data_IF_827449640481
#
_entry.id   IF_827449640481
#
_cell.length_a   1.000
_cell.length_b   1.000
_cell.length_c   1.000
_cell.angle_alpha   90.00
_cell.angle_beta   90.00
_cell.angle_gamma   90.00
#
_symmetry.space_group_name_H-M   'P 1'
#
loop_
_entity.id
_entity.type
_entity.pdbx_description
1 polymer ?
#
# COMPACT_ATOMS: atom_id res chain seq x y z
N UNK A 1 -1.27 -15.02 -0.93
CA UNK A 1 -0.86 -13.06 -0.96
C UNK A 1 -1.59 -12.36 -1.83
N UNK A 2 -1.85 -11.09 -1.30
CA UNK A 2 -2.64 -10.00 -2.52
C UNK A 2 -1.41 -9.11 -2.76
N UNK A 3 -0.92 -9.40 -4.19
CA UNK A 3 -0.15 -8.61 -4.57
C UNK A 3 -0.22 -7.81 -5.34
N UNK A 4 -1.59 -7.42 -5.77
CA UNK A 4 -2.13 -6.10 -6.64
C UNK A 4 -3.84 -6.60 -6.02
N UNK A 5 -4.00 -5.02 -6.06
CA UNK A 5 -5.48 -4.75 -5.84
C UNK A 5 -5.65 -3.40 -6.82
N UNK A 6 -7.06 -4.06 -7.49
CA UNK A 6 -7.62 -2.95 -8.27
C UNK A 6 -9.07 -2.64 -8.53
N UNK A 7 -9.79 -1.57 -8.36
CA UNK A 7 -10.84 -1.06 -7.83
C UNK A 7 -11.24 0.38 -7.89
N UNK A 8 -12.19 0.80 -6.94
CA UNK A 8 -12.59 2.01 -7.12
C UNK A 8 -12.52 2.64 -5.99
N UNK A 9 -11.68 3.53 -5.62
CA UNK A 9 -11.24 4.53 -4.30
C UNK A 9 -12.51 5.04 -3.81
N UNK A 10 -13.02 4.66 -2.41
CA UNK A 10 -13.72 4.83 -1.73
C UNK A 10 -13.61 6.19 -0.29
N UNK A 11 -12.83 5.99 -0.04
CA UNK A 11 -12.15 6.95 0.74
C UNK A 11 -10.88 7.25 0.77
N UNK A 12 -9.88 8.49 1.39
CA UNK A 12 -8.98 8.91 1.79
C UNK A 12 -8.80 9.48 3.32
N UNK A 13 -7.82 8.96 4.22
CA UNK A 13 -8.12 8.87 5.82
C UNK A 13 -6.43 9.19 5.76
N UNK A 14 -5.67 10.11 5.84
CA UNK A 14 -4.39 10.47 5.86
C UNK A 14 -3.77 9.95 5.31
N UNK A 15 -2.87 9.12 5.16
CA UNK A 15 -1.65 8.05 4.02
C UNK A 15 -2.80 6.82 3.68
N UNK A 16 -3.96 6.05 4.57
CA UNK A 16 -4.60 5.09 3.92
C UNK A 16 -5.91 5.55 2.93
N UNK A 17 -6.01 4.70 2.20
CA UNK A 17 -6.92 4.52 0.61
C UNK A 17 -8.05 3.23 1.76
N UNK A 18 -8.88 3.59 0.99
CA UNK A 18 -10.10 2.63 1.25
C UNK A 18 -10.59 2.12 -0.35
N UNK A 19 -10.43 1.27 -1.03
CA UNK A 19 -10.54 0.53 -2.15
C UNK A 19 -11.45 -0.42 -2.05
N UNK A 20 -12.60 -0.39 -3.15
CA UNK A 20 -14.00 -1.13 -3.14
C UNK A 20 -13.39 -2.28 -4.50
N UNK A 21 -13.41 -3.35 -4.26
CA UNK A 21 -13.12 -4.84 -5.05
C UNK A 21 -14.57 -5.28 -5.39
N UNK A 22 -15.55 -4.83 -5.62
CA UNK A 22 -16.75 -6.03 -6.18
C UNK A 22 -17.29 -6.05 -4.57
N UNK A 23 -17.67 -4.56 -4.21
CA UNK A 23 -18.24 -4.71 -2.61
C UNK A 23 -17.62 -5.07 -1.11
N UNK A 24 -15.86 -4.66 -1.60
CA UNK A 24 -15.26 -5.51 -0.92
C UNK A 24 -14.60 -3.96 -0.24
N UNK A 25 -14.40 -3.65 0.74
CA UNK A 25 -13.35 -2.76 1.16
C UNK A 25 -12.21 -3.05 1.29
N UNK A 26 -10.97 -2.46 0.50
CA UNK A 26 -9.78 -2.57 1.11
C UNK A 26 -8.83 -1.65 1.89
N UNK A 27 -9.16 -1.50 3.42
CA UNK A 27 -8.21 -0.25 3.69
C UNK A 27 -6.49 -0.69 3.45
N UNK A 28 -6.21 0.08 2.62
CA UNK A 28 -4.00 0.18 2.25
C UNK A 28 -3.64 1.42 2.97
N UNK A 29 -2.45 0.95 3.01
CA UNK A 29 -1.61 2.21 3.57
C UNK A 29 -0.35 2.67 1.89
N UNK A 30 -0.86 4.01 1.78
CA UNK A 30 -0.20 4.19 0.29
C UNK A 30 1.12 5.29 0.60
N UNK A 31 1.95 5.15 -0.32
CA UNK A 31 2.83 5.38 -0.48
C UNK A 31 2.32 7.75 -1.07
N UNK A 32 2.87 8.31 -0.90
CA UNK A 32 2.76 9.88 -0.84
C UNK A 32 2.30 10.35 -2.44
N UNK A 33 3.06 9.42 -3.50
CA UNK A 33 2.75 9.46 -5.22
C UNK A 33 1.40 8.75 -5.53
N UNK A 34 1.10 7.92 -5.00
CA UNK A 34 -0.28 7.08 -4.64
C UNK A 34 -1.31 7.90 -4.51
N UNK A 35 -1.27 8.91 -3.24
CA UNK A 35 -2.09 9.34 -2.82
C UNK A 35 -2.45 10.12 -3.23
N UNK A 36 -1.69 11.03 -4.13
CA UNK A 36 -1.72 12.21 -4.71
C UNK A 36 -2.79 12.46 -5.69
N UNK A 37 -1.95 11.03 -6.88
CA UNK A 37 -3.02 10.67 -7.81
C UNK A 37 -4.67 9.80 -7.56
N UNK A 38 -4.76 9.70 -6.39
CA UNK A 38 -5.62 8.55 -5.92
C UNK A 38 -6.56 9.96 -5.73
N UNK A 39 -8.28 9.76 -6.79
CA UNK A 39 -9.31 10.55 -6.61
C UNK A 39 -10.55 9.36 -6.09
N UNK A 40 -11.21 9.92 -5.36
CA UNK A 40 -12.65 9.37 -4.71
C UNK A 40 -13.66 9.15 -5.85
N UNK A 41 -14.61 7.83 -6.09
CA UNK A 41 -15.04 7.68 -7.15
C UNK A 41 -14.51 7.18 -8.50
N UNK A 42 -13.11 7.13 -8.78
CA UNK A 42 -12.30 6.97 -9.91
C UNK A 42 -11.71 5.58 -9.53
N UNK A 43 -10.83 5.09 -10.61
CA UNK A 43 -9.92 3.51 -10.53
C UNK A 43 -8.98 3.93 -10.38
N UNK A 44 -8.64 2.90 -9.68
CA UNK A 44 -6.77 3.32 -9.01
C UNK A 44 -6.83 1.57 -9.18
N UNK A 45 -5.24 1.19 -9.45
CA UNK A 45 -4.65 0.02 -9.94
C UNK A 45 -2.84 -0.15 -8.59
N UNK A 46 -3.38 -0.87 -7.65
CA UNK A 46 -2.28 -0.70 -6.98
C UNK A 46 -1.31 -2.26 -6.79
N UNK A 47 -0.07 -2.11 -6.86
CA UNK A 47 1.18 -3.01 -6.13
C UNK A 47 1.12 -3.48 -4.68
N UNK A 48 0.43 -4.31 -4.17
CA UNK A 48 0.41 -4.54 -2.87
C UNK A 48 1.22 -5.50 -1.99
N UNK A 49 1.46 -5.29 -1.20
CA UNK A 49 2.18 -6.41 0.10
C UNK A 49 1.39 -6.69 1.50
N UNK A 50 1.07 -7.70 1.70
CA UNK A 50 0.32 -7.58 3.25
C UNK A 50 0.96 -8.25 3.80
N UNK A 51 1.42 -7.56 5.15
CA UNK A 51 1.99 -7.91 6.40
C UNK A 51 0.75 -8.61 7.28
N UNK A 52 1.03 -9.62 7.82
CA UNK A 52 0.51 -10.28 8.42
C UNK A 52 1.58 -10.55 10.18
N UNK A 53 0.57 -9.58 11.26
CA UNK A 53 1.23 -10.02 12.56
C UNK A 53 0.05 -10.70 13.59
N UNK A 54 0.79 -11.05 14.47
CA UNK A 54 -0.59 -11.90 15.48
C UNK A 54 -1.72 -11.29 15.30
N UNK A 55 -1.30 -9.94 15.62
CA UNK A 55 -3.11 -9.08 15.82
C UNK A 55 -3.08 -8.52 14.99
N UNK A 56 -2.68 -8.12 13.86
CA UNK A 56 -3.21 -7.55 12.65
C UNK A 56 -2.54 -7.61 11.09
N UNK A 57 -3.33 -7.79 10.32
CA UNK A 57 -3.12 -7.39 8.88
C UNK A 57 -3.31 -5.75 8.40
N UNK A 58 -2.17 -5.63 7.53
CA UNK A 58 -1.45 -4.60 6.96
C UNK A 58 -1.10 -4.80 5.75
N UNK A 59 -2.24 -4.27 4.42
CA UNK A 59 -2.13 -4.09 3.14
C UNK A 59 -1.12 -2.48 2.77
N UNK A 60 0.21 -2.56 1.88
CA UNK A 60 0.94 -1.69 1.80
C UNK A 60 0.75 -1.54 0.03
N UNK A 61 0.45 -0.21 0.01
CA UNK A 61 0.65 -0.50 -1.82
C UNK A 61 1.10 0.89 -2.44
N UNK A 62 1.34 0.42 -3.46
CA UNK A 62 2.44 0.73 -4.36
C UNK A 62 1.92 1.51 -5.55
N UNK A 63 2.28 2.51 -6.56
CA UNK A 63 2.37 2.90 -7.50
C UNK A 63 2.69 1.71 -8.65
N UNK A 64 4.39 2.02 -8.61
CA UNK A 64 4.73 0.71 -9.46
C UNK A 64 5.14 -0.94 -8.45
N UNK A 65 6.27 -1.59 -9.23
CA UNK A 65 6.17 -3.08 -8.84
C UNK A 65 7.43 -2.53 -8.16
N UNK A 66 8.24 -1.52 -8.96
CA UNK A 66 9.44 -1.25 -8.16
C UNK A 66 9.67 -0.68 -6.86
N UNK A 67 8.83 0.15 -6.42
CA UNK A 67 8.70 0.35 -5.46
C UNK A 67 8.53 -0.48 -3.93
N UNK A 68 7.21 -1.95 -4.06
CA UNK A 68 6.75 -2.70 -3.64
C UNK A 68 8.53 -3.42 -3.40
N UNK A 69 9.01 -3.40 -4.56
CA UNK A 69 10.61 -4.52 -4.70
C UNK A 69 11.41 -3.62 -3.43
N UNK A 70 11.49 -2.42 -3.45
CA UNK A 70 12.21 -1.95 -2.65
C UNK A 70 11.80 -1.97 -1.16
N UNK A 71 10.51 -1.93 -1.32
CA UNK A 71 9.94 -2.70 0.62
C UNK A 71 10.79 -4.05 0.98
N UNK A 72 10.06 -4.72 0.14
CA UNK A 72 10.54 -6.00 0.29
C UNK A 72 12.41 -6.15 0.42
N UNK A 73 12.93 -5.29 0.04
CA UNK A 73 14.66 -5.92 -0.06
C UNK A 73 14.76 -5.08 1.25
N UNK A 74 14.43 -3.81 1.38
CA UNK A 74 14.47 -2.96 3.03
C UNK A 74 13.99 -4.20 3.69
N UNK A 75 13.37 -4.73 4.03
CA UNK A 75 12.94 -6.03 5.31
C UNK A 75 13.79 -6.80 5.05
N UNK A 76 14.60 -7.16 4.22
CA UNK A 76 15.92 -8.12 4.24
C UNK A 76 17.06 -7.80 4.91
N UNK A 77 17.00 -6.31 5.74
CA UNK A 77 18.31 -6.20 6.27
C UNK A 77 17.85 -5.95 8.07
N UNK A 78 18.73 -6.25 8.77
CA UNK A 78 18.55 -6.53 10.25
C UNK A 78 17.81 -5.93 10.86
N UNK A 79 16.84 -5.51 11.73
CA UNK A 79 16.52 -4.43 12.29
C UNK A 79 15.32 -3.54 11.48
N UNK A 80 15.04 -3.82 10.55
CA UNK A 80 14.47 -3.15 9.13
C UNK A 80 12.99 -3.56 9.40
N UNK A 81 12.33 -3.40 10.13
CA UNK A 81 10.50 -3.80 9.74
C UNK A 81 9.91 -3.15 9.02
N UNK A 82 8.72 -4.06 8.72
CA UNK A 82 7.76 -3.11 7.26
C UNK A 82 7.11 -1.37 7.85
N UNK A 83 6.81 -1.23 8.52
CA UNK A 83 6.73 0.42 9.10
C UNK A 83 7.99 1.34 8.80
N UNK A 84 9.43 1.01 8.90
CA UNK A 84 10.44 1.18 8.72
C UNK A 84 10.45 1.42 7.10
N UNK A 85 11.10 0.55 6.59
CA UNK A 85 10.82 -0.23 5.71
C UNK A 85 9.96 0.59 4.26
N UNK A 86 8.49 0.82 4.77
CA UNK A 86 7.50 2.01 4.49
C UNK A 86 8.17 3.54 4.10
N UNK A 87 8.24 3.76 5.29
CA UNK A 87 8.41 5.06 5.18
C UNK A 87 10.33 5.60 4.40
N UNK A 88 11.29 4.71 4.60
CA UNK A 88 11.67 4.94 3.51
C UNK A 88 11.67 4.91 2.15
N UNK A 89 10.47 3.79 1.58
CA UNK A 89 9.94 4.14 0.24
C UNK A 89 9.29 4.86 0.16
N UNK A 90 8.20 5.85 1.09
CA UNK A 90 7.74 7.01 1.29
C UNK A 90 8.54 8.04 0.50
N UNK A 91 9.94 8.13 1.00
CA UNK A 91 10.82 9.22 0.69
C UNK A 91 11.21 9.40 -0.65
N UNK A 92 11.38 8.01 -1.50
CA UNK A 92 12.10 7.81 -2.54
C UNK A 92 11.01 7.38 -3.41
N UNK A 93 9.34 7.44 -3.00
CA UNK A 93 8.92 7.14 -4.30
C UNK A 93 8.49 8.84 -4.83
#
# INVERSE_FOLDING_TARGET
MISRIRGTVLERAGNRLTIDVQGMGYEITVTPDVLSSARIDSSIDLFTHVVIREDAWTIYGFSSPESRAHFLLLQSVNGVGPKVAFSIVCVLA
#
